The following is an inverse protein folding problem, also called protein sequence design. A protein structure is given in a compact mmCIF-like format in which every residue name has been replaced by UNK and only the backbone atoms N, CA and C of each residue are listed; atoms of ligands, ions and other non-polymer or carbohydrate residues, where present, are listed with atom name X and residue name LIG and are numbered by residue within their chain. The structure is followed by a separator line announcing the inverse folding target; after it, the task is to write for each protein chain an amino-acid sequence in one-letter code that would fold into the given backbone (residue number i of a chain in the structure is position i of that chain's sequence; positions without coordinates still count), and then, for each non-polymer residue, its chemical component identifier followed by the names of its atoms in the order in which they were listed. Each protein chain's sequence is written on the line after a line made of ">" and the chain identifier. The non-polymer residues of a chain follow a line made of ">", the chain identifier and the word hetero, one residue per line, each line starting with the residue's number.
data_IF_379550999501
#
_entry.id   IF_379550999501
#
_cell.length_a   1.000
_cell.length_b   1.000
_cell.length_c   1.000
_cell.angle_alpha   90.00
_cell.angle_beta   90.00
_cell.angle_gamma   90.00
#
_symmetry.space_group_name_H-M   'P 1'
#
loop_
_entity.id
_entity.type
_entity.pdbx_description
1 polymer ?
#
# COMPACT_ATOMS: atom_id res chain seq x y z
N UNK A 1 -24.41 23.26 8.73
CA UNK A 1 -24.18 22.07 8.86
C UNK A 1 -23.64 20.83 7.55
N UNK A 2 -22.38 21.21 7.30
CA UNK A 2 -21.56 19.86 6.66
C UNK A 2 -22.28 18.50 6.63
N UNK A 3 -23.13 18.28 5.05
CA UNK A 3 -23.58 17.06 5.03
C UNK A 3 -22.09 16.46 4.44
N UNK A 4 -21.60 16.24 5.17
CA UNK A 4 -20.19 15.21 4.51
C UNK A 4 -20.34 14.06 3.90
N UNK A 5 -20.95 13.90 2.70
CA UNK A 5 -21.71 12.44 1.76
C UNK A 5 -20.19 11.78 2.15
N UNK A 6 -20.58 10.60 2.95
CA UNK A 6 -19.02 9.43 3.12
C UNK A 6 -19.26 8.75 2.23
N UNK A 7 -18.58 8.76 1.46
CA UNK A 7 -18.43 7.50 0.41
C UNK A 7 -18.66 6.09 0.93
N UNK A 8 -18.39 6.09 2.31
CA UNK A 8 -19.00 4.82 3.08
C UNK A 8 -20.34 4.39 2.75
N UNK A 9 -20.91 5.76 2.38
CA UNK A 9 -22.90 5.14 2.66
C UNK A 9 -23.34 4.40 1.32
N UNK A 10 -22.56 4.49 0.28
CA UNK A 10 -22.89 3.03 -0.55
C UNK A 10 -22.28 1.70 -0.68
N UNK A 11 -23.35 0.94 0.04
CA UNK A 11 -23.26 -0.46 0.58
C UNK A 11 -22.32 -1.14 -0.44
N UNK A 12 -22.40 -1.40 -1.82
CA UNK A 12 -21.87 -2.09 -2.61
C UNK A 12 -20.34 -1.63 -2.78
N UNK A 13 -20.02 -0.21 -2.50
CA UNK A 13 -18.77 0.16 -2.60
C UNK A 13 -18.32 -0.03 -1.63
N UNK A 14 -18.63 -0.17 -0.11
CA UNK A 14 -18.14 -0.62 1.07
C UNK A 14 -17.95 -2.10 0.70
N UNK A 15 -18.85 -2.76 0.57
CA UNK A 15 -18.85 -4.27 0.34
C UNK A 15 -17.68 -4.68 -0.49
N UNK A 16 -17.38 -4.24 -1.79
CA UNK A 16 -16.36 -4.47 -2.29
C UNK A 16 -14.71 -3.70 -1.85
N UNK A 17 -14.63 -2.70 -1.40
CA UNK A 17 -13.58 -2.53 -0.15
C UNK A 17 -13.03 -3.46 0.39
N UNK A 18 -14.21 -3.94 1.47
CA UNK A 18 -13.97 -4.82 2.19
C UNK A 18 -13.60 -5.91 1.93
N UNK A 19 -13.34 -6.49 0.59
CA UNK A 19 -13.18 -7.98 0.36
C UNK A 19 -11.66 -7.47 -0.09
N UNK A 20 -11.64 -6.61 -0.63
CA UNK A 20 -10.06 -6.26 -1.37
C UNK A 20 -9.34 -5.69 -0.30
N UNK A 21 -9.62 -5.43 0.96
CA UNK A 21 -8.90 -4.83 2.41
C UNK A 21 -9.07 -6.20 2.80
N UNK A 22 -9.84 -7.33 2.96
CA UNK A 22 -9.10 -8.80 3.80
C UNK A 22 -8.60 -9.52 2.64
N UNK A 23 -8.57 -9.53 1.21
CA UNK A 23 -7.65 -10.36 0.63
C UNK A 23 -5.74 -9.49 0.61
N UNK A 24 -6.14 -8.12 1.08
CA UNK A 24 -4.52 -7.45 1.46
C UNK A 24 -3.97 -8.14 2.70
N UNK A 25 -5.17 -8.33 3.57
CA UNK A 25 -4.81 -8.59 4.93
C UNK A 25 -4.07 -9.80 4.85
N UNK A 26 -4.69 -10.75 4.37
CA UNK A 26 -4.20 -12.26 3.52
C UNK A 26 -3.05 -12.57 2.99
N UNK A 27 -2.51 -11.47 2.34
CA UNK A 27 -0.98 -11.60 1.45
C UNK A 27 0.08 -10.67 2.38
N UNK A 28 -0.55 -10.18 3.73
CA UNK A 28 0.37 -9.22 4.72
C UNK A 28 0.62 -10.67 5.48
N UNK A 29 -0.35 -11.15 5.95
CA UNK A 29 0.05 -12.37 6.95
C UNK A 29 0.92 -13.53 6.17
N UNK A 30 1.21 -13.96 4.90
CA UNK A 30 1.55 -14.21 3.68
C UNK A 30 2.86 -14.17 3.68
N UNK A 31 3.50 -12.78 3.71
CA UNK A 31 4.70 -12.43 4.10
C UNK A 31 5.05 -12.76 5.71
N UNK A 32 4.62 -12.16 6.42
CA UNK A 32 4.69 -12.61 8.06
C UNK A 32 5.28 -14.28 7.57
N UNK A 33 4.28 -15.35 7.63
CA UNK A 33 4.81 -16.70 7.50
C UNK A 33 6.21 -16.79 6.51
N UNK A 34 6.17 -16.10 5.33
CA UNK A 34 7.18 -16.49 4.76
C UNK A 34 9.01 -16.00 5.40
N UNK A 35 8.72 -14.73 5.84
CA UNK A 35 9.68 -14.45 6.89
C UNK A 35 10.15 -15.57 7.82
N UNK A 36 9.00 -15.85 8.16
CA UNK A 36 9.63 -16.53 9.90
C UNK A 36 9.84 -17.93 9.22
N UNK A 37 9.56 -18.30 8.11
CA UNK A 37 9.86 -19.66 7.04
C UNK A 37 11.27 -19.32 6.57
N UNK A 38 12.15 -18.22 6.52
CA UNK A 38 12.96 -18.08 5.63
C UNK A 38 12.83 -18.32 4.48
N UNK A 39 11.71 -18.05 3.60
CA UNK A 39 11.73 -18.68 2.39
C UNK A 39 12.77 -17.50 1.73
N UNK A 40 12.44 -17.40 0.09
CA UNK A 40 14.02 -17.13 -0.92
C UNK A 40 13.63 -15.07 -0.63
N UNK A 41 14.29 -14.58 -0.27
CA UNK A 41 13.97 -13.13 -0.81
C UNK A 41 13.72 -12.78 -2.04
N UNK A 42 13.21 -13.46 -2.96
CA UNK A 42 13.14 -12.88 -4.18
C UNK A 42 11.10 -13.43 -4.49
N UNK A 43 10.82 -14.20 -3.45
CA UNK A 43 9.51 -14.82 -3.34
C UNK A 43 8.75 -13.54 -2.38
N UNK A 44 9.37 -13.20 -1.23
CA UNK A 44 9.09 -12.68 -0.35
C UNK A 44 8.76 -10.61 -1.40
N UNK A 45 9.67 -10.34 -1.52
CA UNK A 45 10.00 -9.20 -2.46
C UNK A 45 8.54 -9.17 -3.97
N UNK A 46 8.66 -10.25 -4.38
CA UNK A 46 7.16 -10.58 -5.39
C UNK A 46 5.83 -10.10 -4.70
N UNK A 47 5.86 -10.81 -3.71
CA UNK A 47 4.56 -10.78 -2.82
C UNK A 47 4.30 -9.74 -2.19
N UNK A 48 5.35 -8.87 -1.82
CA UNK A 48 5.60 -7.45 -1.42
C UNK A 48 5.20 -6.70 -2.31
N UNK A 49 5.20 -6.53 -3.63
CA UNK A 49 5.27 -5.89 -5.11
C UNK A 49 3.26 -6.46 -5.61
N UNK A 50 2.78 -7.03 -4.99
CA UNK A 50 1.79 -7.69 -5.22
C UNK A 50 0.62 -6.97 -4.70
N UNK A 51 1.32 -6.83 -3.05
CA UNK A 51 0.26 -6.19 -1.71
C UNK A 51 0.29 -4.68 -2.49
N UNK A 52 1.42 -4.15 -2.32
CA UNK A 52 1.55 -2.89 -3.32
C UNK A 52 0.72 -2.51 -4.63
N UNK A 53 0.49 -3.35 -5.65
CA UNK A 53 -0.32 -3.64 -6.62
C UNK A 53 -1.75 -3.49 -6.59
N UNK A 54 -1.63 -4.65 -5.26
CA UNK A 54 -3.66 -4.56 -4.75
C UNK A 54 -4.02 -2.72 -3.97
N UNK A 55 -2.92 -2.17 -3.12
CA UNK A 55 -3.34 -1.41 -2.12
C UNK A 55 -3.62 -0.12 -3.73
N UNK A 56 -2.60 0.16 -4.50
CA UNK A 56 -2.83 0.92 -5.83
C UNK A 56 -4.58 0.88 -6.56
N UNK A 57 -4.91 -0.25 -6.74
CA UNK A 57 -6.28 -0.99 -7.03
C UNK A 57 -7.13 -0.03 -5.93
N UNK A 58 -7.28 0.04 -4.60
CA UNK A 58 -7.79 0.29 -3.55
C UNK A 58 -7.73 1.59 -3.66
N UNK A 59 -6.23 2.43 -3.16
CA UNK A 59 -6.53 3.92 -3.98
C UNK A 59 -7.33 4.84 -4.97
N UNK A 60 -6.98 3.89 -6.26
CA UNK A 60 -7.74 4.70 -7.34
C UNK A 60 -9.45 4.21 -7.22
N UNK A 61 -9.88 3.41 -6.92
CA UNK A 61 -11.50 3.44 -6.27
C UNK A 61 -11.35 4.06 -5.02
N UNK A 62 -11.03 4.34 -4.49
CA UNK A 62 -11.50 5.47 -3.14
C UNK A 62 -11.67 6.63 -3.81
N UNK A 63 -10.10 6.89 -4.48
CA UNK A 63 -9.96 8.60 -4.87
C UNK A 63 -11.14 8.74 -6.20
N UNK A 64 -11.60 7.64 -6.74
CA UNK A 64 -12.41 8.18 -7.71
C UNK A 64 -13.85 8.70 -6.90
N UNK A 65 -13.86 8.06 -6.04
CA UNK A 65 -15.40 8.39 -5.23
C UNK A 65 -14.90 9.15 -4.47
N UNK A 66 -14.42 9.41 -4.15
CA UNK A 66 -13.95 10.60 -3.54
C UNK A 66 -14.18 12.25 -4.20
N UNK A 67 -13.48 12.15 -5.58
CA UNK A 67 -13.64 12.97 -6.58
C UNK A 67 -14.77 13.49 -6.71
N UNK A 68 -15.40 12.19 -7.22
CA UNK A 68 -17.12 12.46 -8.24
C UNK A 68 -17.86 13.19 -6.57
N UNK A 69 -17.71 12.86 -5.26
CA UNK A 69 -18.87 13.01 -4.57
C UNK A 69 -18.32 14.42 -3.99
N UNK A 70 -17.41 14.00 -2.67
CA UNK A 70 -16.75 15.04 -1.52
C UNK A 70 -16.26 16.30 -2.29
N UNK A 71 -15.29 16.07 -3.00
CA UNK A 71 -14.66 17.38 -3.59
C UNK A 71 -15.52 17.97 -4.94
N UNK A 72 -16.67 17.42 -5.58
CA UNK A 72 -17.62 17.91 -6.37
C UNK A 72 -18.56 18.78 -5.68
N UNK A 73 -19.09 17.96 -4.29
CA UNK A 73 -20.09 18.68 -3.64
C UNK A 73 -19.36 19.59 -2.70
N UNK A 74 -18.55 19.91 -2.63
CA UNK A 74 -17.63 21.08 -1.58
C UNK A 74 -17.58 22.02 -2.59
N UNK A 75 -17.09 21.98 -3.90
CA UNK A 75 -16.69 22.87 -5.65
C UNK A 75 -18.72 23.34 -5.42
N UNK A 76 -19.52 22.49 -5.68
CA UNK A 76 -20.70 23.35 -5.96
C UNK A 76 -21.08 23.96 -4.53
N UNK A 77 -20.82 23.82 -3.28
CA UNK A 77 -21.29 24.24 -1.81
C UNK A 77 -20.33 25.64 -1.70
N UNK A 78 -19.82 26.03 -2.55
CA UNK A 78 -18.90 27.02 -2.18
C UNK A 78 -17.55 27.10 -1.77
N UNK A 79 -17.31 25.80 -1.54
CA UNK A 79 -15.86 25.84 -0.89
C UNK A 79 -14.65 25.10 -1.93
N UNK A 80 -14.63 25.59 -2.48
CA UNK A 80 -13.53 25.52 -3.80
C UNK A 80 -12.32 25.71 -3.24
N UNK A 81 -12.02 26.31 -2.70
CA UNK A 81 -10.31 26.37 -2.75
C UNK A 81 -10.22 25.46 -1.74
N UNK A 82 -10.67 24.84 -0.59
CA UNK A 82 -10.77 23.94 0.39
C UNK A 82 -10.41 22.85 -0.34
N UNK A 83 -11.48 22.38 -1.22
CA UNK A 83 -11.77 21.38 -2.16
C UNK A 83 -10.79 20.83 -2.87
N UNK A 84 -10.13 22.15 -3.56
CA UNK A 84 -8.87 21.93 -4.10
C UNK A 84 -7.43 21.28 -3.42
N UNK A 85 -7.10 22.60 -2.76
CA UNK A 85 -6.24 22.45 -1.84
C UNK A 85 -6.23 20.54 -1.29
N UNK A 86 -7.20 20.08 -0.85
CA UNK A 86 -7.29 18.73 0.15
C UNK A 86 -7.25 18.26 -0.98
N UNK A 87 -7.42 17.92 -2.22
CA UNK A 87 -7.22 16.86 -3.42
C UNK A 87 -5.75 17.15 -3.78
N UNK A 88 -4.94 18.33 -3.60
CA UNK A 88 -3.60 18.61 -4.13
C UNK A 88 -2.70 17.87 -2.99
N UNK A 89 -3.42 18.35 -1.70
CA UNK A 89 -2.74 17.34 -0.72
C UNK A 89 -2.88 15.90 -0.57
N UNK A 90 -3.90 15.53 -0.96
CA UNK A 90 -4.02 13.69 -1.34
C UNK A 90 -3.46 13.26 -2.57
N UNK A 91 -3.11 14.19 -3.60
CA UNK A 91 -2.29 13.45 -4.77
C UNK A 91 -1.17 13.49 -4.50
N UNK A 92 -0.17 14.60 -3.97
CA UNK A 92 1.24 15.17 -3.58
C UNK A 92 1.59 13.35 -2.45
N UNK A 93 0.34 13.21 -1.82
CA UNK A 93 0.73 11.77 -0.72
C UNK A 93 0.67 10.76 -1.44
N UNK A 94 0.20 10.88 -2.75
CA UNK A 94 0.45 9.42 -3.65
C UNK A 94 1.99 9.87 -4.24
N UNK A 95 2.10 10.58 -4.62
CA UNK A 95 3.21 11.28 -5.53
C UNK A 95 4.61 11.26 -4.83
N UNK A 96 4.50 11.36 -3.56
CA UNK A 96 5.47 11.45 -2.94
C UNK A 96 5.87 10.99 -1.53
N UNK A 97 6.80 10.11 -1.67
CA UNK A 97 7.52 8.96 -0.59
C UNK A 97 7.81 9.80 0.44
N UNK A 98 6.88 9.34 1.51
CA UNK A 98 6.91 9.94 3.20
C UNK A 98 8.41 9.19 3.44
N UNK A 99 9.63 9.82 3.69
CA UNK A 99 10.50 8.62 4.31
C UNK A 99 10.47 8.69 5.58
N UNK A 100 10.63 7.94 6.11
CA UNK A 100 10.24 7.39 7.65
C UNK A 100 11.40 6.44 8.10
N UNK A 101 11.56 7.06 9.14
CA UNK A 101 13.05 6.51 10.47
C UNK A 101 13.38 5.07 10.01
N UNK A 102 14.57 4.74 9.26
CA UNK A 102 14.63 2.86 9.06
C UNK A 102 15.17 2.53 10.32
N UNK A 103 14.47 2.38 11.61
CA UNK A 103 14.66 1.58 12.72
C UNK A 103 13.99 0.47 13.08
N UNK A 104 12.71 0.45 12.17
CA UNK A 104 11.85 -0.62 12.66
C UNK A 104 12.42 -2.11 11.63
N UNK A 105 12.18 -3.05 12.45
CA UNK A 105 12.43 -4.36 11.94
C UNK A 105 11.11 -5.00 11.02
N UNK A 106 11.25 -6.15 10.07
CA UNK A 106 10.27 -6.56 9.36
C UNK A 106 9.07 -6.98 10.42
N UNK A 107 9.33 -7.37 11.53
CA UNK A 107 7.90 -7.84 12.36
C UNK A 107 7.41 -6.44 12.84
N UNK A 108 7.76 -5.94 13.63
CA UNK A 108 7.79 -4.42 13.85
C UNK A 108 6.37 -3.42 12.36
N UNK A 109 7.39 -3.26 11.74
CA UNK A 109 6.85 -3.00 9.99
C UNK A 109 5.31 -4.16 10.01
N UNK A 110 5.31 -5.31 9.90
CA UNK A 110 4.09 -5.99 9.62
C UNK A 110 2.63 -5.56 10.68
N UNK A 111 3.11 -5.17 12.46
CA UNK A 111 2.38 -5.22 12.89
C UNK A 111 1.67 -3.84 13.25
N UNK A 112 2.62 -2.88 12.18
CA UNK A 112 1.97 -1.51 11.90
C UNK A 112 0.90 -1.84 11.01
N UNK A 113 1.65 -2.66 9.72
CA UNK A 113 -0.02 -2.66 8.69
C UNK A 113 -0.96 -3.41 9.50
N UNK A 114 -0.74 -4.44 9.96
CA UNK A 114 -1.92 -5.16 10.78
C UNK A 114 -3.11 -3.86 11.07
N UNK A 115 -2.29 -3.22 12.18
CA UNK A 115 -2.62 -2.14 12.27
C UNK A 115 -3.63 -1.02 11.81
N UNK A 116 -2.64 -0.81 10.83
CA UNK A 116 -3.53 0.35 9.76
C UNK A 116 -4.65 -0.24 8.83
N UNK A 117 -4.36 -1.84 8.16
CA UNK A 117 -5.26 -2.44 8.14
C UNK A 117 -6.77 -2.19 8.75
N UNK A 118 -6.73 -2.49 10.13
CA UNK A 118 -7.90 -2.31 10.69
C UNK A 118 -8.19 -1.05 10.91
N UNK A 119 -7.57 -0.50 11.19
CA UNK A 119 -7.77 1.38 11.19
C UNK A 119 -9.17 1.65 9.66
N UNK A 120 -8.10 0.81 8.35
CA UNK A 120 -8.91 1.26 7.53
C UNK A 120 -10.91 0.54 7.01
N UNK A 121 -11.11 -0.86 8.49
CA UNK A 121 -12.11 -1.50 8.36
C UNK A 121 -12.92 -0.49 9.23
N UNK A 122 -12.12 -0.01 10.26
CA UNK A 122 -13.01 0.63 11.11
C UNK A 122 -13.58 2.06 10.78
N UNK A 123 -12.58 2.99 9.80
CA UNK A 123 -13.13 4.14 8.76
C UNK A 123 -14.30 3.23 7.85
N UNK A 124 -14.38 2.40 7.48
CA UNK A 124 -15.26 1.72 6.78
C UNK A 124 -16.46 1.74 7.48
N UNK A 125 -16.85 0.76 8.62
CA UNK A 125 -17.92 1.09 9.55
C UNK A 125 -18.27 2.34 10.32
N UNK A 126 -17.85 3.19 10.32
CA UNK A 126 -18.05 4.11 10.87
C UNK A 126 -18.39 5.61 10.17
N UNK A 127 -18.62 4.97 8.75
CA UNK A 127 -19.06 6.09 7.30
C UNK A 127 -17.41 7.32 7.96
N UNK A 128 -16.73 6.68 7.77
CA UNK A 128 -15.52 8.33 7.94
C UNK A 128 -15.16 8.74 6.15
N UNK A 129 -14.74 9.75 6.51
CA UNK A 129 -14.31 10.50 4.78
C UNK A 129 -12.89 9.54 4.06
N UNK A 130 -13.73 9.72 2.88
CA UNK A 130 -12.56 8.84 1.97
C UNK A 130 -10.94 8.98 2.15
N UNK A 131 -10.28 10.35 2.40
CA UNK A 131 -9.12 11.08 2.42
C UNK A 131 -8.52 10.52 3.49
N UNK A 132 -9.69 10.06 4.95
CA UNK A 132 -8.68 9.06 6.02
C UNK A 132 -8.52 7.96 5.38
N UNK A 133 -8.83 7.43 4.25
CA UNK A 133 -8.64 5.48 3.80
C UNK A 133 -7.15 6.08 3.07
N UNK A 134 -7.54 7.04 1.96
CA UNK A 134 -6.15 7.29 1.04
C UNK A 134 -5.02 7.47 2.11
N UNK A 135 -5.47 8.54 3.02
CA UNK A 135 -4.34 8.32 3.93
C UNK A 135 -3.28 7.32 4.30
N UNK A 136 -4.42 6.06 5.01
CA UNK A 136 -3.80 5.20 5.62
C UNK A 136 -3.19 4.04 4.40
N UNK A 137 -3.92 4.16 3.29
CA UNK A 137 -3.42 3.25 2.40
C UNK A 137 -2.28 3.65 1.73
N UNK A 138 -1.57 5.36 1.51
CA UNK A 138 -0.68 5.52 1.55
C UNK A 138 0.03 5.38 2.63
N UNK A 139 0.19 5.14 3.96
CA UNK A 139 1.34 4.95 4.62
C UNK A 139 1.31 3.37 4.71
N UNK A 140 0.70 2.65 4.29
CA UNK A 140 0.78 0.92 4.56
C UNK A 140 1.97 0.27 2.97
N UNK A 141 1.87 1.86 1.89
CA UNK A 141 2.54 1.47 0.99
C UNK A 141 3.93 1.90 1.45
N UNK A 142 4.08 2.80 2.24
CA UNK A 142 5.42 3.30 3.17
C UNK A 142 5.86 2.44 3.95
N UNK A 143 5.27 1.82 4.26
CA UNK A 143 6.04 0.58 5.10
C UNK A 143 6.50 -0.58 4.47
N UNK A 144 6.12 -0.83 3.48
CA UNK A 144 6.02 -2.10 2.65
C UNK A 144 7.35 -1.66 1.72
N UNK A 145 7.43 -0.21 1.61
CA UNK A 145 8.64 0.23 0.84
C UNK A 145 9.91 0.04 1.45
N UNK A 146 9.66 0.34 2.70
CA UNK A 146 10.75 0.25 3.93
C UNK A 146 11.11 -1.23 3.62
N UNK A 147 10.07 -1.81 4.06
CA UNK A 147 10.80 -3.38 4.23
C UNK A 147 11.19 -4.15 3.20
N UNK A 148 10.66 -3.55 2.04
CA UNK A 148 11.19 -4.15 0.54
C UNK A 148 13.09 -3.83 0.48
N UNK A 149 13.13 -2.52 0.86
CA UNK A 149 14.56 -2.16 0.69
C UNK A 149 15.24 -2.65 2.17
N UNK A 150 14.71 -3.37 2.84
CA UNK A 150 15.72 -4.08 3.62
C UNK A 150 15.81 -5.25 3.47
N UNK A 151 14.79 -5.89 2.30
CA UNK A 151 14.85 -7.36 2.13
C UNK A 151 15.68 -7.59 1.09
N UNK A 152 15.61 -6.32 0.21
CA UNK A 152 16.61 -5.99 -1.15
C UNK A 152 18.05 -6.25 -0.44
N UNK A 153 18.57 -5.03 0.19
CA UNK A 153 19.83 -4.52 0.11
C UNK A 153 20.25 -6.23 1.49
N UNK A 154 19.57 -6.93 1.38
CA UNK A 154 19.96 -8.41 2.43
C UNK A 154 20.17 -9.18 1.19
N UNK A 155 19.47 -9.41 0.16
CA UNK A 155 19.03 -10.26 -1.13
C UNK A 155 20.79 -10.19 -1.23
N UNK A 156 20.63 -8.92 -1.71
CA UNK A 156 22.02 -8.51 -2.88
C UNK A 156 23.55 -8.69 -2.36
N UNK A 157 22.84 -8.90 -0.59
CA UNK A 157 24.53 -8.86 0.18
C UNK A 157 24.99 -10.33 -0.13
N UNK A 158 23.51 -11.24 0.90
CA UNK A 158 23.84 -12.17 1.10
C UNK A 158 23.85 -13.73 0.12
N UNK A 159 22.44 -13.13 -1.07
CA UNK A 159 22.28 -14.44 -1.66
C UNK A 159 22.64 -14.56 -3.14
N UNK A 160 22.60 -13.03 -3.63
CA UNK A 160 23.33 -12.76 -5.08
C UNK A 160 24.20 -12.97 -5.64
N UNK A 161 25.17 -12.70 -4.89
CA UNK A 161 26.53 -12.96 -5.32
C UNK A 161 27.17 -14.74 -4.84
N UNK A 162 26.68 -15.10 -3.80
CA UNK A 162 26.65 -16.17 -3.73
C UNK A 162 25.98 -17.04 -4.87
N UNK A 163 24.87 -16.94 -5.69
CA UNK A 163 23.55 -17.30 -6.82
C UNK A 163 24.96 -17.00 -7.50
N UNK A 164 25.25 -16.00 -7.95
CA UNK A 164 25.87 -15.85 -9.29
C UNK A 164 27.29 -17.05 -9.79
N UNK A 165 28.00 -16.97 -8.44
CA UNK A 165 29.27 -17.40 -8.78
C UNK A 165 28.53 -19.47 -8.60
N UNK A 166 27.14 -19.91 -8.06
CA UNK A 166 26.80 -21.16 -8.31
C UNK A 166 26.11 -21.97 -9.94
N UNK A 167 25.69 -20.47 -10.69
CA UNK A 167 25.42 -19.92 -11.72
C UNK A 167 23.65 -21.07 -12.32
N UNK A 168 23.31 -21.01 -13.15
CA UNK A 168 23.84 -20.26 -14.54
C UNK A 168 23.35 -18.87 -14.32
N UNK A 169 24.46 -17.51 -14.96
CA UNK A 169 24.80 -16.43 -14.18
C UNK A 169 23.76 -15.66 -14.69
N UNK A 170 23.57 -15.70 -16.22
CA UNK A 170 22.48 -15.23 -16.68
C UNK A 170 20.86 -15.41 -16.72
N UNK A 171 20.22 -16.64 -15.85
CA UNK A 171 19.26 -17.01 -15.54
C UNK A 171 19.01 -16.01 -14.08
N UNK A 172 20.21 -15.96 -13.22
CA UNK A 172 20.25 -15.55 -11.94
C UNK A 172 20.09 -13.96 -11.85
N UNK A 173 20.18 -12.96 -12.99
CA UNK A 173 20.74 -11.84 -13.45
C UNK A 173 19.10 -11.27 -14.02
N UNK A 174 19.01 -12.48 -14.99
CA UNK A 174 17.18 -12.57 -15.51
C UNK A 174 16.40 -12.31 -14.54
N UNK A 175 16.58 -12.94 -13.51
CA UNK A 175 15.76 -13.47 -12.53
C UNK A 175 15.44 -12.29 -11.19
N UNK A 176 16.45 -11.69 -11.17
CA UNK A 176 17.09 -10.51 -10.18
C UNK A 176 16.46 -9.26 -11.16
N UNK A 177 16.53 -8.85 -12.51
CA UNK A 177 16.57 -8.06 -13.28
C UNK A 177 14.64 -8.22 -12.77
N UNK A 178 13.65 -9.36 -13.28
CA UNK A 178 12.15 -9.33 -13.24
C UNK A 178 11.57 -8.63 -11.90
N UNK A 179 12.49 -9.24 -10.66
CA UNK A 179 12.18 -9.18 -9.68
C UNK A 179 12.23 -7.23 -9.34
N UNK A 180 13.27 -6.74 -9.20
CA UNK A 180 13.71 -5.12 -9.31
C UNK A 180 12.48 -4.32 -10.44
N UNK A 181 12.12 -4.52 -11.69
CA UNK A 181 10.85 -4.38 -12.12
C UNK A 181 10.11 -4.38 -12.26
N UNK A 182 9.75 -5.32 -11.46
CA UNK A 182 7.88 -5.34 -10.82
C UNK A 182 7.73 -4.81 -9.32
N UNK A 183 8.97 -4.47 -8.96
CA UNK A 183 8.89 -3.84 -7.89
C UNK A 183 8.92 -1.78 -7.80
N UNK A 184 9.26 -1.97 -9.21
CA UNK A 184 9.36 -0.31 -9.68
C UNK A 184 7.78 0.00 -10.48
N UNK A 185 7.04 -0.43 -10.32
CA UNK A 185 5.86 -0.59 -10.96
C UNK A 185 5.12 0.25 -9.56
#
# INVERSE_FOLDING_TARGET
>A
MTNNFACTEQPEFRKNLISRINRIDGQIRGIERMIKNHQKCDDILNQISSVKSALNGVAKVVLEVHIRNCVVHDIKTGSENEAISNLIDTLNNFIHKPNKNLKDNNEDIIKKIEKQIENIRTCLDKNQCCSSILKIVTSIKGELNSMAKVILEQHVKNCLANDIIAGPEDKIIDDFLYTINKMMK
#
